data_IF_144343616352
#
_entry.id   IF_144343616352
#
_cell.length_a   1.000
_cell.length_b   1.000
_cell.length_c   1.000
_cell.angle_alpha   90.00
_cell.angle_beta   90.00
_cell.angle_gamma   90.00
#
_symmetry.space_group_name_H-M   'P 1'
#
loop_
_entity.id
_entity.type
_entity.pdbx_description
1 polymer ?
#
# COMPACT_ATOMS: atom_id res chain seq x y z
N UNK A 1 -6.57 -35.33 -11.79
CA UNK A 1 -6.92 -34.12 -12.59
C UNK A 1 -6.25 -33.15 -11.98
N UNK A 2 -4.98 -32.52 -12.49
CA UNK A 2 -4.07 -31.65 -11.97
C UNK A 2 -5.04 -30.16 -12.21
N UNK A 3 -4.95 -29.80 -10.98
CA UNK A 3 -5.93 -28.27 -10.61
C UNK A 3 -4.97 -26.77 -11.25
N UNK A 4 -4.99 -26.53 -12.34
CA UNK A 4 -4.04 -26.07 -13.12
C UNK A 4 -4.42 -24.34 -12.70
N UNK A 5 -4.15 -23.36 -11.66
CA UNK A 5 -4.23 -22.67 -11.75
C UNK A 5 -3.69 -21.60 -12.48
N UNK A 6 -4.78 -20.08 -12.69
CA UNK A 6 -3.96 -19.32 -14.18
C UNK A 6 -3.73 -19.61 -15.23
N UNK A 7 -4.91 -19.97 -16.11
CA UNK A 7 -4.99 -20.47 -16.95
C UNK A 7 -4.89 -19.49 -18.30
N UNK A 8 -6.04 -18.58 -17.95
CA UNK A 8 -6.73 -17.23 -18.64
C UNK A 8 -5.87 -15.89 -18.33
N UNK A 9 -5.20 -15.85 -17.14
CA UNK A 9 -4.72 -14.64 -16.50
C UNK A 9 -3.05 -14.21 -17.12
N UNK A 10 -3.32 -13.07 -18.07
CA UNK A 10 -2.04 -12.87 -18.34
C UNK A 10 -1.03 -12.39 -17.43
N UNK A 11 0.32 -12.75 -17.81
CA UNK A 11 1.53 -12.92 -16.57
C UNK A 11 2.03 -11.47 -16.47
N UNK A 12 1.46 -10.47 -17.07
CA UNK A 12 1.98 -8.62 -17.20
C UNK A 12 0.70 -8.72 -16.17
N UNK A 13 -0.33 -8.82 -15.72
CA UNK A 13 -1.34 -8.70 -14.92
C UNK A 13 -1.03 -8.48 -13.86
N UNK A 14 -0.30 -10.20 -12.99
CA UNK A 14 0.31 -10.36 -11.43
C UNK A 14 1.72 -9.52 -11.95
N UNK A 15 2.39 -9.38 -12.41
CA UNK A 15 3.25 -8.76 -12.74
C UNK A 15 3.36 -7.37 -11.94
N UNK A 16 2.56 -6.59 -12.88
CA UNK A 16 2.14 -5.31 -12.63
C UNK A 16 1.67 -4.58 -11.17
N UNK A 17 0.62 -5.87 -10.74
CA UNK A 17 -0.11 -5.80 -9.85
C UNK A 17 0.76 -5.48 -8.51
N UNK A 18 1.74 -7.02 -8.64
CA UNK A 18 2.78 -7.04 -7.43
C UNK A 18 3.91 -6.23 -7.47
N UNK A 19 4.29 -5.49 -8.43
CA UNK A 19 5.45 -4.31 -8.70
C UNK A 19 4.70 -3.10 -8.06
N UNK A 20 3.85 -2.91 -8.16
CA UNK A 20 3.24 -1.75 -7.47
C UNK A 20 2.74 -2.11 -5.83
N UNK A 21 2.45 -2.95 -5.61
CA UNK A 21 2.66 -4.04 -4.07
C UNK A 21 4.04 -3.95 -3.91
N UNK A 22 4.83 -4.01 -4.24
CA UNK A 22 6.32 -4.05 -3.73
C UNK A 22 6.57 -2.52 -3.75
N UNK A 23 6.21 -1.38 -4.26
CA UNK A 23 6.38 0.12 -3.92
C UNK A 23 5.86 0.21 -2.59
N UNK A 24 4.59 0.13 -2.48
CA UNK A 24 3.92 0.16 -1.43
C UNK A 24 4.31 -0.09 -0.44
N UNK A 25 4.49 -1.50 -0.10
CA UNK A 25 5.39 -2.36 1.22
C UNK A 25 6.79 -1.64 1.83
N UNK A 26 7.39 -1.14 0.40
CA UNK A 26 8.67 -0.52 0.82
C UNK A 26 8.43 1.30 1.63
N UNK A 27 7.15 1.68 0.71
CA UNK A 27 6.83 3.20 1.55
C UNK A 27 6.27 2.84 2.70
N UNK A 28 5.50 2.04 2.94
CA UNK A 28 5.18 1.59 4.54
C UNK A 28 5.97 1.42 4.93
N UNK A 29 7.25 0.58 4.79
CA UNK A 29 7.96 0.54 5.74
C UNK A 29 9.34 1.78 5.97
N UNK A 30 9.12 2.35 4.77
CA UNK A 30 9.92 3.61 5.42
C UNK A 30 9.07 4.46 6.16
N UNK A 31 8.09 4.42 6.10
CA UNK A 31 7.25 5.27 6.59
C UNK A 31 7.08 4.62 8.56
N UNK A 32 7.31 3.35 8.31
CA UNK A 32 7.03 2.72 10.01
C UNK A 32 8.47 2.83 10.62
N UNK A 33 9.86 3.07 10.03
CA UNK A 33 11.22 3.25 10.51
C UNK A 33 11.06 4.50 11.33
N UNK A 34 10.21 5.21 10.43
CA UNK A 34 10.26 6.80 11.75
C UNK A 34 9.55 7.20 12.63
N UNK A 35 8.68 6.01 12.29
CA UNK A 35 7.95 5.85 14.48
C UNK A 35 8.38 5.05 15.28
N UNK A 36 9.80 4.43 15.16
CA UNK A 36 10.64 3.76 16.38
C UNK A 36 12.17 4.49 16.84
N UNK A 37 12.56 5.14 17.48
CA UNK A 37 13.77 5.71 17.22
C UNK A 37 14.86 4.19 16.95
N UNK A 38 14.72 2.54 17.66
CA UNK A 38 15.74 1.79 17.72
C UNK A 38 15.43 0.94 16.34
N UNK A 39 15.90 0.27 15.71
CA UNK A 39 16.22 -0.56 14.86
C UNK A 39 15.16 -1.68 15.27
N UNK A 40 15.46 -2.51 15.82
CA UNK A 40 14.83 -3.78 16.32
C UNK A 40 13.28 -3.29 16.62
N UNK A 41 12.96 -2.14 17.74
CA UNK A 41 11.53 -1.65 17.71
C UNK A 41 10.84 -1.87 16.21
N UNK A 42 11.87 -1.05 15.71
CA UNK A 42 10.73 -0.49 14.51
C UNK A 42 10.53 -2.04 13.27
N UNK A 43 11.25 -2.58 13.45
CA UNK A 43 11.64 -3.90 12.25
C UNK A 43 10.30 -4.97 13.37
N UNK A 44 10.38 -5.55 14.83
CA UNK A 44 9.20 -6.21 15.66
C UNK A 44 7.97 -5.20 15.38
N UNK A 45 7.63 -3.99 15.58
CA UNK A 45 7.16 -3.13 15.47
C UNK A 45 5.76 -3.27 14.36
N UNK A 46 6.58 -2.88 12.80
CA UNK A 46 5.99 -3.44 12.03
C UNK A 46 5.61 -4.79 11.43
N UNK A 47 6.60 -5.76 11.78
CA UNK A 47 6.05 -7.22 11.99
C UNK A 47 4.53 -7.22 12.49
N UNK A 48 4.63 -7.02 13.64
CA UNK A 48 3.70 -7.15 14.54
C UNK A 48 1.93 -5.91 13.66
N UNK A 49 2.18 -4.85 13.35
CA UNK A 49 1.25 -4.46 12.12
C UNK A 49 0.74 -5.10 11.35
N UNK A 50 1.58 -5.46 10.41
CA UNK A 50 1.31 -5.94 9.51
C UNK A 50 0.66 -7.60 9.91
N UNK A 51 1.24 -8.42 10.88
CA UNK A 51 0.15 -9.33 11.36
C UNK A 51 -0.77 -9.33 11.84
N UNK A 52 -1.02 -8.24 12.64
CA UNK A 52 -2.54 -7.68 12.88
C UNK A 52 -3.36 -7.52 11.69
N UNK A 53 -3.12 -7.23 10.79
CA UNK A 53 -3.45 -6.45 9.45
C UNK A 53 -4.05 -7.68 8.60
N UNK A 54 -3.33 -8.58 9.00
CA UNK A 54 -3.93 -10.19 7.97
C UNK A 54 -5.12 -10.40 9.30
N UNK A 55 -5.06 -10.57 10.48
CA UNK A 55 -6.24 -10.99 11.26
C UNK A 55 -7.87 -10.08 10.69
N UNK A 56 -7.31 -8.99 10.58
CA UNK A 56 -8.31 -7.76 10.14
C UNK A 56 -8.92 -8.04 9.11
N UNK A 57 -7.71 -8.38 7.48
CA UNK A 57 -8.42 -8.71 6.59
C UNK A 57 -8.87 -9.73 6.81
N UNK A 58 -9.08 -10.95 7.47
CA UNK A 58 -9.73 -12.03 7.49
C UNK A 58 -11.40 -12.07 7.77
N UNK A 59 -11.53 -10.61 8.20
CA UNK A 59 -12.88 -10.48 8.74
C UNK A 59 -13.71 -9.42 7.80
N UNK A 60 -12.76 -8.80 7.31
CA UNK A 60 -13.22 -7.95 6.31
C UNK A 60 -13.79 -8.07 4.66
N UNK A 61 -13.25 -9.49 4.76
CA UNK A 61 -13.80 -10.17 3.00
C UNK A 61 -15.11 -9.70 3.27
N UNK A 62 -16.08 -9.69 4.45
CA UNK A 62 -17.54 -9.75 4.43
C UNK A 62 -18.15 -7.91 4.51
N UNK A 63 -17.28 -7.35 3.94
CA UNK A 63 -17.69 -6.19 4.59
C UNK A 63 -17.81 -5.31 2.99
N UNK A 64 -18.18 -4.34 2.92
CA UNK A 64 -18.41 -3.44 1.82
C UNK A 64 -17.71 -3.28 1.25
N UNK A 65 -17.36 -2.98 -0.15
CA UNK A 65 -16.19 -3.01 -1.07
C UNK A 65 -15.18 -1.40 -0.70
N UNK A 66 -16.29 -0.76 -0.32
CA UNK A 66 -15.55 0.77 0.26
C UNK A 66 -15.33 0.61 1.34
N UNK A 67 -15.14 -0.22 2.15
CA UNK A 67 -14.24 -0.41 3.38
C UNK A 67 -12.86 -1.20 3.22
N UNK A 68 -13.00 -1.73 2.37
CA UNK A 68 -11.96 -3.03 1.39
C UNK A 68 -10.99 -2.00 0.77
N UNK A 69 -11.66 -0.88 0.06
CA UNK A 69 -10.57 0.17 -0.39
C UNK A 69 -9.79 1.05 0.41
N UNK A 70 -10.67 1.67 1.51
CA UNK A 70 -10.39 1.99 2.66
C UNK A 70 -8.93 1.52 3.37
N UNK A 71 -9.09 -0.24 3.76
CA UNK A 71 -8.32 -1.02 4.45
C UNK A 71 -6.91 -1.14 3.45
N UNK A 72 -7.21 -1.18 2.02
CA UNK A 72 -6.22 -1.39 1.03
C UNK A 72 -5.25 0.16 1.19
N UNK A 73 -5.48 0.65 1.35
CA UNK A 73 -5.27 2.47 1.49
C UNK A 73 -4.39 2.30 3.07
N UNK A 74 -4.69 1.81 3.93
CA UNK A 74 -4.19 1.57 5.45
C UNK A 74 -3.02 0.74 5.40
N UNK A 75 -3.04 -0.38 4.98
CA UNK A 75 -1.98 -1.80 4.49
C UNK A 75 -2.03 -2.17 3.72
N UNK A 76 -0.73 -2.62 3.21
CA UNK A 76 -0.17 -3.13 2.04
C UNK A 76 -0.31 -4.84 2.02
N UNK A 77 -0.88 -5.61 3.22
CA UNK A 77 -0.67 -6.96 3.19
C UNK A 77 -2.44 -6.55 2.80
N UNK A 78 -3.44 -6.10 2.70
CA UNK A 78 -4.82 -6.06 1.99
C UNK A 78 -4.61 -6.25 0.71
N UNK A 79 -3.47 -5.01 0.47
CA UNK A 79 -3.30 -4.69 -1.47
C UNK A 79 -3.29 -5.90 -1.88
N UNK A 80 -1.84 -6.16 -1.51
CA UNK A 80 -0.89 -7.58 -1.73
C UNK A 80 -2.32 -9.23 -2.11
N UNK A 81 -3.06 -9.02 -1.25
CA UNK A 81 -4.09 -9.85 -1.34
C UNK A 81 -5.48 -9.61 -2.18
N UNK A 82 -5.66 -8.46 -2.29
CA UNK A 82 -6.76 -8.04 -3.01
C UNK A 82 -6.54 -8.02 -4.47
N UNK A 83 -5.10 -7.88 -4.85
CA UNK A 83 -4.65 -8.57 -6.89
C UNK A 83 -5.14 -10.17 -6.61
N UNK A 84 -4.32 -10.45 -6.08
CA UNK A 84 -4.21 -12.33 -6.11
C UNK A 84 -5.74 -12.73 -5.80
N UNK A 85 -6.61 -12.39 -5.14
CA UNK A 85 -7.96 -12.32 -5.26
C UNK A 85 -8.80 -12.16 -6.33
N UNK A 86 -8.62 -11.17 -6.99
CA UNK A 86 -9.17 -10.35 -8.52
C UNK A 86 -8.31 -11.34 -9.98
N UNK A 87 -7.10 -11.64 -9.67
CA UNK A 87 -6.55 -12.83 -10.56
C UNK A 87 -7.13 -14.29 -10.54
N UNK A 88 -7.66 -14.97 -9.34
CA UNK A 88 -8.46 -16.06 -9.26
C UNK A 88 -9.73 -15.60 -9.65
N UNK A 89 -9.93 -14.80 -9.73
CA UNK A 89 -11.62 -14.37 -9.87
C UNK A 89 -11.65 -14.01 -11.43
N UNK A 90 -10.88 -13.55 -11.68
CA UNK A 90 -10.88 -13.68 -12.99
C UNK A 90 -10.38 -14.86 -13.96
N UNK A 91 -9.56 -15.70 -13.21
CA UNK A 91 -8.92 -17.21 -14.05
C UNK A 91 -10.76 -17.81 -13.75
N UNK A 92 -11.61 -18.15 -13.05
CA UNK A 92 -12.53 -18.93 -12.38
C UNK A 92 -13.68 -18.07 -13.43
N UNK A 93 -13.69 -16.96 -14.14
CA UNK A 93 -14.76 -16.18 -15.09
C UNK A 93 -14.48 -16.74 -16.65
N UNK A 94 -12.46 -17.39 -16.89
CA UNK A 94 -12.73 -18.34 -18.37
C UNK A 94 -12.45 -17.54 -19.57
N UNK A 95 -12.57 -15.93 -18.76
CA UNK A 95 -12.32 -15.02 -19.91
C UNK A 95 -10.67 -15.07 -20.39
N UNK A 96 -10.68 -15.52 -21.73
CA UNK A 96 -9.32 -14.84 -22.28
C UNK A 96 -9.60 -14.05 -22.94
N UNK A 97 -9.43 -12.68 -21.91
CA UNK A 97 -9.38 -11.37 -22.42
C UNK A 97 -7.47 -11.15 -22.47
N UNK A 98 -7.19 -10.70 -23.68
CA UNK A 98 -6.00 -9.84 -23.46
C UNK A 98 -5.72 -8.69 -22.72
N UNK A 99 -4.67 -8.52 -21.59
CA UNK A 99 -4.31 -8.18 -20.93
C UNK A 99 -4.96 -6.40 -20.91
N UNK A 100 -5.32 -5.38 -22.17
CA UNK A 100 -5.83 -4.72 -22.44
C UNK A 100 -7.38 -4.68 -22.14
N UNK A 101 -7.92 -6.12 -22.57
CA UNK A 101 -9.24 -6.43 -22.58
C UNK A 101 -9.65 -6.81 -21.44
N UNK A 102 -9.08 -7.62 -20.32
CA UNK A 102 -9.27 -7.58 -19.33
C UNK A 102 -9.21 -6.17 -18.76
N UNK A 103 -8.19 -5.49 -19.05
CA UNK A 103 -8.45 -4.13 -18.56
C UNK A 103 -9.89 -3.36 -19.06
N UNK A 104 -10.16 -3.65 -20.04
CA UNK A 104 -11.54 -2.53 -20.29
C UNK A 104 -12.75 -3.20 -19.63
N UNK A 105 -12.81 -4.77 -19.62
CA UNK A 105 -14.33 -5.78 -19.17
C UNK A 105 -14.21 -5.33 -17.71
N UNK A 106 -13.04 -5.40 -16.82
CA UNK A 106 -13.66 -5.17 -15.55
C UNK A 106 -12.84 -3.98 -14.67
N UNK A 107 -12.75 -2.94 -15.71
CA UNK A 107 -12.38 -1.31 -15.73
C UNK A 107 -12.19 -0.76 -13.87
N UNK A 108 -13.40 -1.36 -13.39
CA UNK A 108 -13.44 -0.53 -12.12
C UNK A 108 -12.95 -1.25 -11.03
N UNK A 109 -12.57 -2.15 -10.93
CA UNK A 109 -12.28 -3.02 -9.47
C UNK A 109 -10.53 -2.67 -10.05
N UNK A 110 -10.06 -3.16 -10.71
CA UNK A 110 -8.43 -3.42 -10.60
C UNK A 110 -8.10 -2.41 -10.66
N UNK A 111 -8.40 -0.92 -11.81
CA UNK A 111 -7.58 -0.16 -11.90
C UNK A 111 -8.04 0.81 -10.49
N UNK A 112 -8.96 0.63 -10.12
CA UNK A 112 -9.40 1.33 -8.48
C UNK A 112 -8.15 0.99 -7.58
N UNK A 113 -8.05 -0.19 -7.52
CA UNK A 113 -7.14 -1.39 -6.84
C UNK A 113 -5.88 -0.60 -7.41
N UNK A 114 -5.18 -0.57 -8.07
CA UNK A 114 -3.92 -0.19 -8.45
C UNK A 114 -3.97 1.43 -8.62
N UNK A 115 -4.82 2.21 -8.32
CA UNK A 115 -5.01 3.93 -7.99
C UNK A 115 -4.78 3.87 -6.72
N UNK A 116 -5.76 3.36 -6.08
CA UNK A 116 -5.61 3.27 -4.67
C UNK A 116 -4.14 3.60 -3.92
N UNK A 117 -3.53 2.38 -4.39
CA UNK A 117 -2.51 1.60 -4.40
C UNK A 117 -1.16 2.70 -4.18
N UNK A 118 -1.18 3.35 -5.47
CA UNK A 118 -0.39 4.57 -5.65
C UNK A 118 -0.88 5.43 -4.85
N UNK A 119 -1.87 6.18 -5.25
CA UNK A 119 -2.00 7.08 -3.79
C UNK A 119 -1.63 6.62 -2.42
N UNK A 120 -1.40 5.38 -1.93
CA UNK A 120 -0.97 4.87 -0.54
C UNK A 120 0.33 5.51 -0.65
N UNK A 121 1.12 5.00 -1.91
CA UNK A 121 2.85 5.37 -1.62
C UNK A 121 3.31 6.56 -1.34
N UNK A 122 2.34 7.12 -2.07
CA UNK A 122 2.67 8.99 -2.20
C UNK A 122 2.32 9.36 -0.71
N UNK A 123 1.12 8.84 -0.13
CA UNK A 123 0.65 9.43 1.19
C UNK A 123 1.51 8.67 2.32
N UNK A 124 1.59 7.42 1.81
CA UNK A 124 3.51 6.86 2.97
C UNK A 124 4.54 8.21 2.63
N UNK A 125 5.10 8.01 1.24
CA UNK A 125 5.91 9.45 1.37
C UNK A 125 6.21 10.82 1.79
N UNK A 126 5.24 10.89 1.93
CA UNK A 126 4.67 12.25 2.27
C UNK A 126 4.60 12.47 3.89
N UNK A 127 3.98 11.05 4.57
CA UNK A 127 3.88 11.15 6.14
C UNK A 127 5.50 10.60 6.41
N UNK A 128 6.27 9.65 5.43
CA UNK A 128 7.38 9.66 6.23
C UNK A 128 8.33 11.25 6.19
N UNK A 129 8.14 12.23 5.33
CA UNK A 129 9.12 13.17 4.91
C UNK A 129 8.49 13.92 6.25
N UNK A 130 7.07 13.84 6.73
CA UNK A 130 6.29 15.06 7.83
C UNK A 130 6.96 13.82 9.16
N UNK A 131 7.30 12.91 9.18
CA UNK A 131 7.84 12.24 10.61
C UNK A 131 8.74 12.52 10.45
N UNK A 132 9.94 12.51 9.86
CA UNK A 132 11.63 12.65 9.96
C UNK A 132 11.51 13.81 10.75
N UNK A 133 10.88 15.07 9.87
CA UNK A 133 10.67 16.51 10.87
C UNK A 133 10.12 16.45 12.04
N UNK A 134 9.58 15.83 12.57
CA UNK A 134 8.69 15.95 14.39
C UNK A 134 9.48 14.88 15.27
N UNK A 135 9.71 13.81 14.34
CA UNK A 135 10.62 12.50 15.42
C UNK A 135 11.89 12.23 14.41
N UNK A 136 12.74 13.26 14.78
CA UNK A 136 14.39 13.34 13.85
C UNK A 136 15.26 12.49 14.83
N UNK A 137 15.80 11.40 14.31
CA UNK A 137 16.92 10.86 15.26
C UNK A 137 17.51 11.45 15.92
N UNK A 138 18.64 10.46 16.27
CA UNK A 138 19.89 10.87 17.50
C UNK A 138 20.39 12.29 17.73
N UNK A 139 20.41 12.63 16.48
CA UNK A 139 21.20 14.01 16.35
C UNK A 139 20.08 15.17 15.95
N UNK A 140 18.82 14.95 15.80
CA UNK A 140 17.86 16.06 14.91
C UNK A 140 17.03 17.17 15.97
N UNK A 141 17.09 17.90 16.00
CA UNK A 141 16.20 19.09 16.47
C UNK A 141 14.54 18.94 15.83
N UNK A 142 13.69 18.62 17.20
CA UNK A 142 12.35 18.33 16.42
C UNK A 142 12.11 19.52 16.51
N UNK A 143 10.77 19.59 15.14
CA UNK A 143 9.84 20.55 14.99
C UNK A 143 9.09 20.65 15.69
N UNK A 144 7.98 21.39 16.05
CA UNK A 144 6.41 21.25 16.44
C UNK A 144 5.65 20.57 15.14
N UNK A 145 5.06 19.61 15.83
CA UNK A 145 3.78 19.35 15.01
C UNK A 145 3.03 19.88 13.85
N UNK A 146 2.78 21.58 14.22
CA UNK A 146 2.19 22.12 13.04
C UNK A 146 3.53 22.91 12.50
N UNK A 147 4.25 22.50 12.43
CA UNK A 147 5.44 22.79 11.58
C UNK A 147 5.12 23.54 9.97
N UNK A 148 4.11 22.56 9.47
CA UNK A 148 3.73 22.68 8.15
C UNK A 148 2.70 23.82 7.66
N UNK A 149 2.19 24.72 8.94
CA UNK A 149 1.23 25.75 8.77
C UNK A 149 2.28 26.99 9.67
N UNK A 150 3.14 26.86 9.80
CA UNK A 150 4.34 28.15 10.12
C UNK A 150 4.95 28.59 8.69
N UNK A 151 4.89 29.62 8.56
CA UNK A 151 5.09 30.51 6.95
C UNK A 151 6.84 30.75 7.40
N UNK A 152 7.74 30.94 8.36
CA UNK A 152 9.07 30.87 8.52
C UNK A 152 9.71 29.21 8.21
N UNK A 153 8.90 27.80 8.36
CA UNK A 153 9.23 27.14 7.53
C UNK A 153 9.38 26.53 6.33
N UNK A 154 8.08 27.79 5.64
CA UNK A 154 8.62 27.53 3.85
C UNK A 154 9.30 28.67 3.33
N UNK A 155 9.07 29.59 4.16
CA UNK A 155 10.13 31.10 4.05
C UNK A 155 11.71 31.06 3.96
N UNK A 156 12.39 30.43 3.37
CA UNK A 156 14.16 30.19 3.32
C UNK A 156 14.12 31.33 4.02
N UNK A 157 14.92 31.61 4.64
CA UNK A 157 15.54 33.21 5.17
C UNK A 157 16.67 33.07 4.41
N UNK A 158 16.61 33.86 3.47
CA UNK A 158 18.15 34.31 2.14
C UNK A 158 18.59 35.37 3.49
N UNK A 159 19.26 34.70 3.88
CA UNK A 159 20.92 35.83 4.40
C UNK A 159 21.33 36.44 3.39
#
# INVERSE_FOLDING_TARGET
TSSRYFHTVSPGFLFLGYLIYALQLISFCIMNAQLFDKTIRAVLGTFFIYVLSRFIYSYAIVWPTAIQYILIFISPYIAGRSIFQQAILHDLANTNVAFFQAIYRHVPIYFVTLFIMIVSCVFYWILSWYLEKVFPGEFGIPLDWNFLFKQDYWRSEKV
#
